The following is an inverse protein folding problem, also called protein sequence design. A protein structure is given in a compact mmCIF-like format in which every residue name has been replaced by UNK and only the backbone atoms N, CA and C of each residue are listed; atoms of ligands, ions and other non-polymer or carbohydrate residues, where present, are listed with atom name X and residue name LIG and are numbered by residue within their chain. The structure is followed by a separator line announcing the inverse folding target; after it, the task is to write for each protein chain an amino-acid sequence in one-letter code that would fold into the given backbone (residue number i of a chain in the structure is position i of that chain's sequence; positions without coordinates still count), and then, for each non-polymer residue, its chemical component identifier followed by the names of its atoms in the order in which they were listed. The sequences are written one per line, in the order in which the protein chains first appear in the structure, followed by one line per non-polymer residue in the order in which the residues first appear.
data_IF_129872695741
#
_entry.id   IF_129872695741
#
_cell.length_a   1.000
_cell.length_b   1.000
_cell.length_c   1.000
_cell.angle_alpha   90.00
_cell.angle_beta   90.00
_cell.angle_gamma   90.00
#
_symmetry.space_group_name_H-M   'P 1'
#
loop_
_entity.id
_entity.type
_entity.pdbx_description
1 polymer ?
#
# COMPACT_ATOMS: atom_id res chain seq x y z
N UNK A 1 6.01 -35.66 -52.78
CA UNK A 1 6.89 -34.95 -51.69
C UNK A 1 5.81 -33.71 -51.24
N UNK A 2 4.92 -34.61 -50.48
CA UNK A 2 3.69 -34.42 -49.54
C UNK A 2 3.95 -35.75 -48.30
N UNK A 3 4.64 -35.36 -47.36
CA UNK A 3 4.33 -36.04 -46.16
C UNK A 3 5.66 -35.81 -45.51
N UNK A 4 6.33 -35.24 -44.44
CA UNK A 4 6.82 -35.40 -43.37
C UNK A 4 6.84 -34.40 -42.21
N UNK A 5 5.93 -33.39 -42.30
CA UNK A 5 5.68 -32.55 -41.43
C UNK A 5 4.73 -32.15 -40.43
N UNK A 6 4.16 -33.37 -39.91
CA UNK A 6 3.33 -33.76 -38.85
C UNK A 6 3.61 -34.57 -38.10
N UNK A 7 4.75 -34.49 -37.04
CA UNK A 7 4.53 -35.53 -35.69
C UNK A 7 5.57 -34.75 -34.72
N UNK A 8 4.66 -34.49 -33.38
CA UNK A 8 5.44 -34.63 -32.36
C UNK A 8 5.58 -32.74 -31.70
N UNK A 9 4.68 -31.85 -31.96
CA UNK A 9 5.04 -30.96 -30.93
C UNK A 9 3.89 -31.34 -29.69
N UNK A 10 3.93 -32.08 -28.58
CA UNK A 10 2.67 -32.01 -27.73
C UNK A 10 2.82 -31.16 -27.06
N UNK A 11 1.91 -30.27 -27.17
CA UNK A 11 1.26 -29.23 -26.18
C UNK A 11 1.73 -28.76 -24.73
N UNK A 12 2.33 -30.21 -24.17
CA UNK A 12 2.30 -30.47 -22.87
C UNK A 12 3.39 -30.59 -22.49
N UNK A 13 4.68 -30.58 -23.25
CA UNK A 13 6.11 -31.81 -23.18
C UNK A 13 7.31 -30.69 -22.99
N UNK A 14 7.43 -29.30 -22.92
CA UNK A 14 8.42 -28.30 -22.64
C UNK A 14 8.61 -28.43 -21.23
N UNK A 15 9.57 -28.80 -20.76
CA UNK A 15 10.34 -29.15 -19.59
C UNK A 15 10.95 -27.82 -19.33
N UNK A 16 10.94 -27.63 -18.13
CA UNK A 16 11.87 -26.41 -17.39
C UNK A 16 12.95 -27.05 -16.06
N UNK A 17 13.67 -26.17 -15.11
CA UNK A 17 14.65 -25.13 -15.85
C UNK A 17 16.05 -25.98 -15.78
N UNK A 18 17.21 -26.30 -16.13
CA UNK A 18 18.39 -25.91 -16.00
C UNK A 18 19.36 -25.80 -17.33
N UNK A 19 20.21 -24.85 -16.95
CA UNK A 19 21.46 -24.46 -17.18
C UNK A 19 22.01 -24.84 -18.91
N UNK A 20 22.41 -23.59 -19.20
CA UNK A 20 23.22 -23.90 -21.00
C UNK A 20 23.19 -24.33 -22.05
N UNK A 21 22.38 -23.17 -22.87
CA UNK A 21 22.35 -23.85 -24.25
C UNK A 21 23.78 -24.35 -24.76
N UNK A 22 23.80 -25.43 -25.09
CA UNK A 22 24.66 -26.53 -25.91
C UNK A 22 25.27 -27.46 -25.87
N UNK A 23 23.95 -28.00 -26.89
CA UNK A 23 23.75 -30.06 -27.05
C UNK A 23 22.93 -29.85 -28.49
N UNK A 24 23.47 -30.12 -29.33
CA UNK A 24 23.34 -30.86 -31.11
C UNK A 24 21.85 -31.08 -31.31
N UNK A 25 21.28 -30.92 -32.20
CA UNK A 25 20.14 -30.92 -33.18
C UNK A 25 18.60 -30.61 -33.08
N UNK A 26 18.62 -29.62 -33.66
CA UNK A 26 17.32 -28.89 -33.66
C UNK A 26 17.08 -28.19 -32.81
N UNK A 27 17.84 -27.47 -32.01
CA UNK A 27 17.90 -25.86 -30.80
C UNK A 27 17.42 -24.85 -31.93
N UNK A 28 16.55 -23.99 -31.87
CA UNK A 28 16.69 -22.84 -32.13
C UNK A 28 16.28 -21.77 -31.02
N UNK A 29 17.61 -21.18 -30.46
CA UNK A 29 17.74 -20.33 -29.20
C UNK A 29 16.95 -19.59 -29.48
N UNK A 30 15.99 -19.08 -28.33
CA UNK A 30 15.09 -17.81 -28.46
C UNK A 30 15.64 -16.79 -28.46
N UNK A 31 15.43 -15.64 -29.60
CA UNK A 31 16.04 -14.27 -28.95
C UNK A 31 15.22 -13.67 -27.74
N UNK A 32 16.37 -13.92 -26.89
CA UNK A 32 15.48 -13.02 -25.25
C UNK A 32 15.59 -11.94 -25.17
N UNK A 33 14.45 -11.42 -24.87
CA UNK A 33 14.45 -10.15 -24.66
C UNK A 33 13.60 -10.02 -22.90
N UNK A 34 14.26 -9.06 -22.46
CA UNK A 34 13.84 -9.15 -20.39
C UNK A 34 13.35 -7.42 -20.61
N UNK A 35 12.04 -7.80 -19.99
CA UNK A 35 12.16 -6.25 -18.96
C UNK A 35 11.27 -6.67 -17.71
N UNK A 36 11.48 -5.20 -16.98
CA UNK A 36 11.19 -5.51 -15.69
C UNK A 36 9.52 -4.71 -15.51
N UNK A 37 8.39 -4.80 -15.08
CA UNK A 37 6.88 -4.53 -14.97
C UNK A 37 6.33 -4.01 -13.82
N UNK A 38 5.84 -2.94 -12.90
CA UNK A 38 5.41 -3.05 -11.65
C UNK A 38 4.04 -2.34 -11.95
N UNK A 39 3.35 -3.15 -11.29
CA UNK A 39 1.87 -2.70 -11.01
C UNK A 39 1.04 -2.94 -10.05
N UNK A 40 -0.30 -2.46 -9.59
CA UNK A 40 -0.54 -2.23 -8.51
C UNK A 40 -1.77 -3.28 -8.45
N UNK A 41 -1.86 -3.80 -7.39
CA UNK A 41 -2.79 -4.49 -6.36
C UNK A 41 -4.01 -3.72 -6.98
N UNK A 42 -5.00 -4.79 -7.16
CA UNK A 42 -6.89 -4.92 -7.48
C UNK A 42 -6.13 -3.61 -8.94
N UNK A 43 -5.47 -4.08 -9.88
CA UNK A 43 -5.97 -3.61 -11.52
C UNK A 43 -5.34 -4.43 -12.61
N UNK A 44 -5.93 -3.81 -13.53
CA UNK A 44 -5.74 -4.61 -14.54
C UNK A 44 -4.03 -4.88 -15.65
N UNK A 45 -3.77 -5.64 -15.82
CA UNK A 45 -1.89 -6.00 -16.32
C UNK A 45 -2.52 -6.58 -17.36
N UNK A 46 -1.92 -6.05 -18.59
CA UNK A 46 -1.57 -6.84 -19.57
C UNK A 46 -0.33 -7.42 -20.33
N UNK A 47 0.08 -8.32 -20.13
CA UNK A 47 1.62 -8.29 -20.60
C UNK A 47 1.46 -9.00 -22.31
N UNK A 48 2.29 -8.29 -23.12
CA UNK A 48 2.92 -8.17 -24.57
C UNK A 48 3.52 -9.36 -25.11
N UNK A 49 3.70 -10.40 -26.00
CA UNK A 49 4.12 -11.19 -26.86
C UNK A 49 4.54 -10.40 -27.52
N UNK A 50 5.91 -10.71 -28.10
CA UNK A 50 6.86 -10.12 -28.89
C UNK A 50 5.99 -10.10 -30.36
N UNK A 51 6.06 -9.22 -31.01
CA UNK A 51 5.58 -9.12 -32.66
C UNK A 51 6.01 -10.01 -33.09
N UNK A 52 5.57 -10.80 -33.85
CA UNK A 52 5.97 -12.05 -35.07
C UNK A 52 5.40 -11.29 -36.11
N UNK A 53 6.39 -10.90 -37.03
CA UNK A 53 5.72 -10.72 -38.83
C UNK A 53 5.55 -11.55 -39.77
N UNK A 54 5.40 -13.31 -39.48
CA UNK A 54 5.34 -14.20 -40.10
C UNK A 54 4.19 -15.53 -39.88
N UNK A 55 4.03 -16.27 -40.56
CA UNK A 55 2.97 -16.88 -40.08
C UNK A 55 3.02 -17.71 -38.52
N UNK A 56 2.52 -17.41 -37.80
CA UNK A 56 2.04 -18.17 -36.31
C UNK A 56 2.05 -19.32 -36.30
N UNK A 57 2.75 -20.19 -35.31
CA UNK A 57 2.50 -21.94 -35.53
C UNK A 57 1.77 -22.35 -33.95
N UNK A 58 2.61 -21.80 -32.65
CA UNK A 58 2.15 -21.77 -31.54
C UNK A 58 2.58 -20.32 -30.53
N UNK A 59 1.71 -20.53 -29.90
CA UNK A 59 2.16 -19.15 -28.44
C UNK A 59 2.28 -19.84 -27.55
N UNK A 60 3.04 -19.72 -26.73
CA UNK A 60 3.12 -20.41 -25.01
C UNK A 60 3.82 -19.79 -24.28
N UNK A 61 2.74 -19.02 -23.21
CA UNK A 61 2.52 -18.68 -22.28
C UNK A 61 3.45 -19.59 -20.76
N UNK A 62 4.64 -19.18 -20.20
CA UNK A 62 5.26 -19.96 -19.16
C UNK A 62 5.39 -19.03 -17.90
N UNK A 63 4.75 -19.13 -17.13
CA UNK A 63 4.62 -18.54 -15.76
C UNK A 63 5.24 -18.92 -14.29
N UNK A 64 5.78 -18.33 -14.04
CA UNK A 64 6.61 -19.13 -12.77
C UNK A 64 7.05 -17.75 -11.79
N UNK A 65 5.86 -18.31 -10.63
CA UNK A 65 5.66 -17.27 -9.18
C UNK A 65 6.97 -17.24 -8.65
N UNK A 66 7.04 -16.36 -7.42
CA UNK A 66 7.71 -16.52 -6.34
C UNK A 66 7.78 -17.74 -5.72
N UNK A 67 6.42 -18.64 -5.65
CA UNK A 67 7.08 -19.66 -4.54
C UNK A 67 7.57 -21.09 -5.65
N UNK A 68 7.87 -20.73 -6.65
CA UNK A 68 8.33 -21.89 -7.79
C UNK A 68 7.48 -22.66 -8.43
N UNK A 69 6.24 -22.60 -8.24
CA UNK A 69 5.01 -23.10 -8.75
C UNK A 69 4.77 -22.60 -10.37
N UNK A 70 4.62 -23.24 -10.72
CA UNK A 70 4.71 -22.32 -12.69
C UNK A 70 3.48 -23.09 -13.02
N UNK A 71 3.13 -22.06 -14.29
CA UNK A 71 1.54 -22.86 -15.06
C UNK A 71 1.99 -22.09 -16.54
N UNK A 72 1.73 -23.29 -17.29
CA UNK A 72 1.73 -23.01 -18.79
C UNK A 72 0.16 -23.09 -19.84
N UNK A 73 0.05 -21.91 -20.20
CA UNK A 73 -0.86 -21.22 -21.17
C UNK A 73 -0.75 -20.97 -22.61
N UNK A 74 -0.50 -22.61 -23.65
CA UNK A 74 -0.37 -22.20 -25.06
C UNK A 74 -1.87 -22.22 -25.88
N UNK A 75 -1.72 -21.79 -27.06
CA UNK A 75 -2.38 -21.42 -27.76
C UNK A 75 -1.63 -22.57 -29.51
N UNK A 76 -2.99 -22.70 -30.54
CA UNK A 76 -2.13 -23.25 -31.78
C UNK A 76 -3.16 -22.95 -32.32
N UNK A 77 -2.46 -22.08 -33.35
CA UNK A 77 -2.99 -21.44 -34.73
C UNK A 77 -3.71 -22.50 -35.37
N UNK A 78 -3.17 -23.58 -36.06
CA UNK A 78 -3.93 -23.90 -37.45
C UNK A 78 -4.76 -24.87 -36.98
N UNK A 79 -5.14 -25.04 -35.47
CA UNK A 79 -6.89 -26.14 -34.89
C UNK A 79 -7.85 -24.59 -34.22
N UNK A 80 -6.72 -23.42 -33.95
CA UNK A 80 -7.37 -22.40 -33.22
C UNK A 80 -7.92 -23.16 -31.90
N UNK A 81 -6.99 -23.60 -31.34
CA UNK A 81 -6.92 -24.50 -30.08
C UNK A 81 -6.17 -24.23 -28.63
N UNK A 82 -6.98 -23.51 -27.66
CA UNK A 82 -5.75 -23.43 -26.09
C UNK A 82 -5.88 -25.07 -25.50
N UNK A 83 -4.87 -24.75 -24.81
CA UNK A 83 -4.10 -25.97 -23.96
C UNK A 83 -3.26 -25.07 -22.38
N UNK A 84 -4.21 -25.94 -21.56
CA UNK A 84 -3.28 -25.25 -20.69
C UNK A 84 -2.89 -26.37 -19.27
N UNK A 85 -2.06 -26.15 -18.62
CA UNK A 85 -1.11 -27.17 -17.61
C UNK A 85 -1.01 -26.14 -16.45
N UNK A 86 -1.79 -26.58 -15.32
CA UNK A 86 -1.36 -26.45 -13.98
C UNK A 86 -2.13 -24.81 -14.15
N UNK A 87 -2.74 -23.97 -14.54
CA UNK A 87 -3.12 -22.46 -14.85
C UNK A 87 -4.67 -22.64 -14.12
N UNK A 88 -4.41 -22.63 -12.37
CA UNK A 88 -5.74 -22.47 -11.45
C UNK A 88 -6.65 -21.44 -11.48
N UNK A 89 -5.56 -20.58 -11.76
CA UNK A 89 -5.76 -19.25 -11.53
C UNK A 89 -6.85 -18.62 -12.67
N UNK A 90 -7.89 -18.29 -12.66
CA UNK A 90 -8.67 -17.66 -14.23
C UNK A 90 -8.08 -16.11 -14.06
N UNK A 91 -8.10 -15.51 -13.39
CA UNK A 91 -7.60 -14.04 -13.38
C UNK A 91 -6.26 -14.03 -14.09
N UNK A 92 -5.50 -15.30 -14.21
CA UNK A 92 -4.56 -15.02 -15.52
C UNK A 92 -4.89 -16.08 -16.60
N UNK A 93 -5.37 -15.11 -17.40
CA UNK A 93 -6.07 -15.18 -18.73
C UNK A 93 -5.85 -15.24 -20.36
N UNK A 94 -5.76 -15.24 -21.29
CA UNK A 94 -5.74 -14.22 -22.51
C UNK A 94 -6.32 -13.05 -22.26
N UNK A 95 -5.84 -12.15 -23.21
CA UNK A 95 -6.47 -10.73 -23.22
C UNK A 95 -7.65 -10.47 -23.62
N UNK A 96 -7.56 -11.01 -24.96
CA UNK A 96 -8.78 -11.39 -25.66
C UNK A 96 -8.67 -12.45 -26.35
N UNK A 97 -9.53 -12.73 -27.68
CA UNK A 97 -9.05 -14.00 -28.45
C UNK A 97 -8.00 -14.30 -29.27
N UNK A 98 -7.05 -15.16 -28.64
CA UNK A 98 -5.89 -15.68 -28.61
C UNK A 98 -5.40 -15.45 -30.42
N UNK A 99 -5.93 -15.70 -31.47
CA UNK A 99 -6.31 -15.68 -32.74
C UNK A 99 -6.08 -13.99 -33.20
N UNK A 100 -6.36 -12.92 -32.21
CA UNK A 100 -6.17 -11.66 -32.53
C UNK A 100 -5.06 -11.00 -31.43
N UNK A 101 -5.00 -11.54 -30.53
CA UNK A 101 -3.93 -10.61 -29.78
C UNK A 101 -3.25 -11.92 -28.75
N UNK A 102 -2.04 -12.18 -28.54
CA UNK A 102 -1.14 -13.62 -28.15
C UNK A 102 -1.35 -12.43 -26.64
N UNK A 103 -1.89 -11.23 -25.76
CA UNK A 103 -1.46 -10.57 -24.61
C UNK A 103 -1.63 -11.37 -23.55
N UNK A 104 -1.29 -12.09 -22.30
CA UNK A 104 -1.90 -11.79 -21.32
C UNK A 104 -2.39 -11.05 -20.49
N UNK A 105 -3.27 -11.44 -19.65
CA UNK A 105 -4.06 -10.45 -19.03
C UNK A 105 -3.86 -11.19 -17.63
N UNK A 106 -3.62 -10.30 -16.76
CA UNK A 106 -4.01 -10.52 -15.43
C UNK A 106 -5.32 -9.76 -14.64
N UNK A 107 -6.49 -9.77 -14.21
CA UNK A 107 -7.53 -8.95 -13.27
C UNK A 107 -7.88 -9.86 -12.44
N UNK A 108 -8.27 -9.22 -11.43
CA UNK A 108 -7.23 -8.19 -10.67
C UNK A 108 -5.78 -8.83 -10.51
N UNK A 109 -5.21 -7.77 -10.44
CA UNK A 109 -3.68 -8.21 -9.64
C UNK A 109 -3.57 -8.64 -8.04
N UNK A 110 -3.05 -9.57 -7.67
CA UNK A 110 -2.32 -10.11 -6.66
C UNK A 110 -1.25 -10.01 -6.31
N UNK A 111 -0.28 -9.70 -4.73
CA UNK A 111 0.67 -10.13 -4.75
C UNK A 111 1.34 -11.44 -4.59
N UNK A 112 0.06 -12.92 -5.16
CA UNK A 112 0.60 -14.13 -5.25
C UNK A 112 1.05 -13.92 -6.99
N UNK A 113 1.13 -12.93 -7.94
CA UNK A 113 1.27 -12.70 -9.74
C UNK A 113 2.21 -12.64 -9.75
N UNK A 114 2.98 -11.99 -8.57
CA UNK A 114 4.57 -11.94 -8.77
C UNK A 114 5.37 -12.71 -9.59
N UNK A 115 5.85 -12.61 -10.13
CA UNK A 115 6.97 -13.56 -10.58
C UNK A 115 7.25 -13.47 -12.38
N UNK A 116 7.96 -14.39 -12.72
CA UNK A 116 8.70 -13.95 -14.22
C UNK A 116 7.98 -14.87 -15.43
N UNK A 117 7.11 -14.33 -16.30
CA UNK A 117 6.00 -14.39 -17.53
C UNK A 117 6.88 -14.12 -18.74
N UNK A 118 6.98 -15.70 -19.26
CA UNK A 118 8.18 -15.76 -20.51
C UNK A 118 6.89 -16.28 -21.49
N UNK A 119 6.89 -15.23 -22.87
CA UNK A 119 6.12 -15.40 -24.08
C UNK A 119 6.83 -16.06 -25.07
N UNK A 120 6.75 -16.87 -25.50
CA UNK A 120 7.58 -17.74 -26.81
C UNK A 120 6.50 -17.64 -28.14
N UNK A 121 7.11 -17.35 -28.87
CA UNK A 121 6.64 -17.75 -30.44
C UNK A 121 7.02 -18.33 -31.27
N UNK A 122 6.37 -19.05 -31.72
CA UNK A 122 6.87 -20.05 -32.62
C UNK A 122 6.74 -20.02 -33.80
N UNK A 123 7.53 -19.30 -35.08
CA UNK A 123 6.92 -19.63 -35.98
C UNK A 123 8.44 -20.40 -37.31
N UNK A 124 7.93 -20.40 -38.45
CA UNK A 124 8.78 -21.48 -39.34
C UNK A 124 9.94 -20.99 -39.83
N UNK A 125 10.25 -19.42 -39.27
CA UNK A 125 11.25 -19.03 -39.74
C UNK A 125 12.25 -18.54 -38.16
N UNK A 126 11.88 -19.09 -36.92
CA UNK A 126 12.43 -19.12 -35.89
C UNK A 126 11.29 -18.97 -34.70
N UNK A 127 12.14 -18.95 -33.21
CA UNK A 127 11.41 -18.45 -32.40
C UNK A 127 11.48 -17.62 -31.70
N UNK A 128 11.05 -16.50 -30.89
CA UNK A 128 10.80 -15.00 -30.80
C UNK A 128 10.08 -15.19 -28.98
N UNK A 129 10.98 -14.74 -28.11
CA UNK A 129 10.80 -15.07 -26.92
C UNK A 129 10.95 -13.45 -26.27
N UNK A 130 9.94 -13.32 -25.08
CA UNK A 130 9.82 -12.16 -24.31
C UNK A 130 9.62 -12.25 -22.48
N UNK A 131 10.66 -12.23 -21.84
CA UNK A 131 10.25 -12.53 -20.62
C UNK A 131 9.62 -11.16 -20.09
N UNK A 132 9.26 -11.09 -18.93
CA UNK A 132 8.26 -10.13 -18.27
C UNK A 132 8.56 -10.58 -16.61
N UNK A 133 9.05 -9.61 -16.46
CA UNK A 133 9.67 -9.90 -14.68
C UNK A 133 8.44 -8.80 -13.66
N UNK A 134 7.74 -9.50 -13.49
CA UNK A 134 6.25 -8.80 -12.56
C UNK A 134 6.71 -8.54 -11.11
N UNK A 135 6.87 -7.04 -10.81
CA UNK A 135 6.18 -7.26 -9.80
C UNK A 135 5.19 -5.99 -9.28
N UNK A 136 4.52 -6.52 -8.22
CA UNK A 136 3.30 -6.39 -7.38
C UNK A 136 3.58 -5.04 -6.46
N UNK A 137 3.02 -3.91 -6.86
CA UNK A 137 2.95 -2.63 -6.01
C UNK A 137 1.80 -2.77 -4.51
N UNK A 138 1.98 -2.25 -3.94
CA UNK A 138 1.11 -1.60 -2.78
C UNK A 138 0.97 -0.68 -2.24
N UNK A 139 -0.08 -0.15 -2.75
CA UNK A 139 -0.39 1.48 -1.66
C UNK A 139 -0.06 1.49 -0.57
N UNK A 140 0.29 2.43 0.53
CA UNK A 140 0.10 2.02 2.22
C UNK A 140 -1.17 2.65 2.77
N UNK A 141 -1.63 2.42 3.52
CA UNK A 141 -3.09 3.18 4.00
C UNK A 141 -2.30 4.06 4.92
N UNK A 142 -2.53 5.55 4.89
CA UNK A 142 -1.39 6.07 5.99
C UNK A 142 -2.92 7.23 6.74
N UNK A 143 -2.18 6.93 8.28
CA UNK A 143 -2.93 7.46 9.22
C UNK A 143 -1.83 8.16 10.04
N UNK A 144 -2.96 9.47 10.79
CA UNK A 144 -2.07 10.09 11.61
C UNK A 144 -2.81 10.04 12.86
N UNK A 145 -2.25 9.94 14.15
CA UNK A 145 -3.26 9.86 15.25
C UNK A 145 -2.17 10.66 16.40
N UNK A 146 -3.22 11.05 17.74
CA UNK A 146 -2.43 11.58 19.11
C UNK A 146 -2.13 10.07 19.47
N UNK A 147 -0.98 10.26 20.20
CA UNK A 147 -0.72 8.42 21.30
C UNK A 147 -0.64 8.87 22.57
N UNK A 148 -0.24 8.09 23.14
CA UNK A 148 -0.35 8.32 24.72
C UNK A 148 0.61 9.04 24.73
N UNK A 149 0.63 10.07 26.34
CA UNK A 149 1.51 11.05 26.81
C UNK A 149 1.79 11.80 26.05
N UNK A 150 1.17 12.20 24.85
CA UNK A 150 1.32 13.48 24.14
C UNK A 150 2.38 13.52 22.88
N UNK A 151 2.58 12.06 22.73
CA UNK A 151 2.98 11.61 21.27
C UNK A 151 2.17 11.84 20.00
N UNK A 152 2.59 11.94 19.10
CA UNK A 152 1.91 11.26 18.11
C UNK A 152 2.70 10.31 16.80
N UNK A 153 1.32 9.74 16.18
CA UNK A 153 1.72 8.45 15.53
C UNK A 153 1.28 8.74 14.27
N UNK A 154 2.69 8.29 13.18
CA UNK A 154 2.33 8.19 11.88
C UNK A 154 2.33 6.80 11.44
N UNK A 155 1.51 6.38 10.78
CA UNK A 155 1.26 5.13 10.44
C UNK A 155 1.41 4.63 8.97
N UNK A 156 2.05 3.77 8.17
CA UNK A 156 1.95 3.79 6.89
C UNK A 156 1.83 2.10 6.96
N UNK A 157 0.66 1.80 6.98
CA UNK A 157 0.03 0.15 6.99
C UNK A 157 -0.26 -0.47 5.42
N UNK A 158 0.86 -1.39 5.66
CA UNK A 158 0.52 -2.73 4.79
C UNK A 158 1.18 -2.07 3.28
N UNK A 159 2.25 -1.48 3.24
CA UNK A 159 2.75 -1.29 1.88
C UNK A 159 3.90 -1.97 1.50
N UNK A 160 3.93 -1.86 0.11
CA UNK A 160 4.94 -2.86 -0.74
C UNK A 160 5.25 -1.97 -1.99
N UNK A 161 6.63 -2.04 -1.57
CA UNK A 161 7.69 -1.59 -0.92
C UNK A 161 7.09 -0.62 0.81
N UNK A 162 8.19 -1.23 1.36
CA UNK A 162 8.20 -0.63 2.54
C UNK A 162 8.21 1.03 2.34
N UNK A 163 7.05 1.77 3.15
CA UNK A 163 7.00 3.10 2.60
C UNK A 163 8.24 4.32 3.80
N UNK A 164 8.50 5.08 3.74
CA UNK A 164 9.71 5.98 4.08
C UNK A 164 8.47 7.40 4.91
N UNK A 165 8.87 7.08 6.46
CA UNK A 165 8.13 8.29 7.16
C UNK A 165 9.29 9.10 7.52
N UNK A 166 8.87 10.60 7.45
CA UNK A 166 9.74 11.95 7.77
C UNK A 166 8.49 13.20 8.78
N UNK A 167 9.14 13.62 9.65
CA UNK A 167 8.53 15.18 10.16
C UNK A 167 9.16 16.02 9.89
N UNK A 168 7.98 17.12 9.68
CA UNK A 168 8.07 18.27 9.97
C UNK A 168 7.02 19.10 11.00
N UNK A 169 7.42 20.03 11.98
CA UNK A 169 9.23 19.94 12.27
C UNK A 169 9.89 18.90 12.83
N UNK A 170 10.79 18.78 12.69
CA UNK A 170 11.93 17.54 13.39
C UNK A 170 11.60 17.51 14.77
N UNK A 171 11.06 15.86 15.33
CA UNK A 171 11.08 15.69 16.59
C UNK A 171 11.92 14.59 16.85
N UNK A 172 11.68 14.54 18.53
CA UNK A 172 12.39 13.28 18.87
C UNK A 172 11.43 11.89 18.20
N UNK A 173 11.99 10.92 17.60
CA UNK A 173 11.41 10.00 16.91
C UNK A 173 12.03 8.69 16.70
N UNK A 174 10.67 8.16 16.98
CA UNK A 174 11.79 6.09 16.70
C UNK A 174 10.28 5.47 15.97
N UNK A 175 11.31 5.12 15.18
CA UNK A 175 10.61 4.33 13.42
C UNK A 175 10.33 2.53 13.53
N UNK A 176 8.94 2.03 13.77
CA UNK A 176 9.28 0.43 13.68
C UNK A 176 8.56 -0.24 12.28
N UNK A 177 9.25 -1.08 11.85
CA UNK A 177 8.54 -1.39 10.71
C UNK A 177 8.24 -3.05 11.01
N UNK A 178 7.26 -3.51 10.72
CA UNK A 178 6.65 -4.95 11.16
C UNK A 178 6.10 -5.23 9.62
N UNK A 179 6.79 -6.42 9.02
CA UNK A 179 6.90 -7.29 8.24
C UNK A 179 5.66 -8.64 8.50
N UNK A 180 4.63 -8.19 7.24
CA UNK A 180 3.56 -8.79 7.36
C UNK A 180 3.78 -10.17 6.41
N UNK A 181 3.05 -11.47 6.81
CA UNK A 181 3.39 -12.50 5.86
C UNK A 181 3.24 -12.71 4.38
N UNK A 182 2.34 -11.33 3.70
CA UNK A 182 2.09 -11.58 2.44
C UNK A 182 3.01 -10.39 2.23
N UNK A 183 4.42 -10.10 1.98
CA UNK A 183 5.18 -9.34 1.64
C UNK A 183 4.95 -7.50 1.27
N UNK A 184 3.79 -7.67 2.84
CA UNK A 184 3.75 -5.84 2.67
C UNK A 184 4.55 -5.83 4.17
N UNK A 185 4.55 -4.61 4.03
CA UNK A 185 5.50 -3.52 5.51
C UNK A 185 4.47 -2.96 6.04
N UNK A 186 4.42 -2.80 7.36
CA UNK A 186 3.69 -1.88 8.06
C UNK A 186 5.06 -0.45 9.01
N UNK A 187 5.06 0.25 8.74
CA UNK A 187 5.90 1.34 9.01
C UNK A 187 4.99 2.28 9.44
N UNK A 188 5.70 2.09 11.57
CA UNK A 188 5.06 3.15 12.66
C UNK A 188 6.08 3.89 12.59
N UNK A 189 5.70 5.57 12.65
CA UNK A 189 7.05 6.22 13.40
C UNK A 189 5.90 7.22 14.62
N UNK A 190 6.32 6.88 15.94
CA UNK A 190 6.05 7.51 16.97
C UNK A 190 7.55 8.86 17.06
N UNK A 191 6.73 10.22 17.10
CA UNK A 191 7.16 11.59 18.01
C UNK A 191 6.64 11.91 18.63
N UNK A 192 7.54 12.66 19.62
CA UNK A 192 7.42 13.81 20.53
C UNK A 192 8.53 14.99 20.16
N UNK A 193 7.45 16.01 20.78
CA UNK A 193 8.23 17.43 20.28
C UNK A 193 8.36 18.09 21.81
N UNK A 194 9.62 18.14 22.90
CA UNK A 194 9.73 18.95 23.85
C UNK A 194 9.25 20.44 23.78
N UNK A 195 9.14 21.14 22.39
CA UNK A 195 9.03 22.42 22.09
C UNK A 195 8.02 23.02 22.25
N UNK A 196 6.92 24.07 23.43
CA UNK A 196 5.64 24.32 23.83
C UNK A 196 5.11 25.33 22.50
N UNK A 197 6.59 25.21 21.86
CA UNK A 197 5.99 26.80 20.57
C UNK A 197 5.06 25.64 19.04
N UNK A 198 5.64 23.93 19.28
CA UNK A 198 4.63 23.57 17.79
C UNK A 198 3.42 23.12 18.53
N UNK A 199 2.85 24.02 17.30
CA UNK A 199 1.49 23.93 17.64
C UNK A 199 0.87 22.56 16.52
N UNK A 200 1.50 22.55 15.40
CA UNK A 200 0.78 21.67 14.18
C UNK A 200 2.13 20.94 13.74
N UNK A 201 2.08 20.06 13.75
CA UNK A 201 3.03 18.68 12.78
C UNK A 201 2.45 17.58 11.89
N UNK A 202 3.56 17.81 10.81
CA UNK A 202 3.41 17.17 9.59
C UNK A 202 3.76 15.84 9.33
N UNK A 203 3.06 14.76 9.16
CA UNK A 203 3.80 13.09 8.44
C UNK A 203 3.91 13.06 7.15
N UNK A 204 5.09 13.24 6.65
CA UNK A 204 5.25 12.90 5.05
C UNK A 204 5.33 11.51 5.09
N UNK A 205 4.77 11.28 3.99
CA UNK A 205 4.85 9.24 3.54
C UNK A 205 5.60 9.26 2.54
N UNK A 206 6.42 8.53 2.43
CA UNK A 206 7.23 8.49 0.46
C UNK A 206 7.05 7.35 0.51
N UNK A 207 6.58 7.12 -1.13
CA UNK A 207 6.19 5.67 -1.29
C UNK A 207 6.04 5.78 -2.97
N UNK A 208 6.80 4.64 -3.36
CA UNK A 208 6.31 4.51 -5.19
C UNK A 208 5.63 4.52 -5.52
N UNK A 209 4.25 4.38 -5.19
CA UNK A 209 3.02 4.11 -5.75
C UNK A 209 2.24 5.99 -5.42
N UNK A 210 3.14 6.72 -4.84
CA UNK A 210 2.79 8.37 -4.42
C UNK A 210 3.14 8.91 -3.08
N UNK A 211 3.51 10.00 -3.00
CA UNK A 211 3.50 10.50 -1.53
C UNK A 211 2.29 10.83 -1.00
N UNK A 212 2.29 10.78 0.53
CA UNK A 212 1.40 11.24 1.27
C UNK A 212 2.14 12.31 2.24
N UNK A 213 1.23 13.37 2.42
CA UNK A 213 1.10 13.91 3.85
C UNK A 213 0.01 14.28 4.70
N UNK A 214 0.06 14.47 6.04
CA UNK A 214 -1.24 14.27 7.14
C UNK A 214 -0.53 15.27 8.13
N UNK A 215 -1.35 16.51 7.96
CA UNK A 215 -1.19 17.40 9.85
C UNK A 215 -1.84 17.19 10.76
N UNK A 216 -1.74 17.34 11.67
CA UNK A 216 -2.07 17.33 12.73
C UNK A 216 -2.27 17.97 13.98
N UNK A 217 -2.67 19.18 14.62
CA UNK A 217 -2.60 19.69 15.57
C UNK A 217 -2.23 19.57 17.23
N UNK A 218 -1.25 19.83 17.51
CA UNK A 218 -1.18 19.36 19.31
C UNK A 218 -1.85 20.18 19.93
N UNK A 219 -2.54 19.85 20.54
CA UNK A 219 -3.26 20.67 21.49
C UNK A 219 -2.42 20.90 23.22
N UNK A 220 -1.56 22.14 22.87
CA UNK A 220 -1.15 22.15 23.80
C UNK A 220 -2.29 22.46 24.67
N UNK A 221 -2.08 21.51 26.04
CA UNK A 221 -2.75 22.05 27.18
C UNK A 221 -2.87 23.09 28.05
N UNK A 222 -3.30 24.25 27.08
CA UNK A 222 -3.79 25.13 27.71
C UNK A 222 -5.42 24.33 28.07
N UNK A 223 -5.24 23.98 29.42
CA UNK A 223 -6.23 24.40 30.22
C UNK A 223 -6.10 25.71 30.41
N UNK A 224 -6.82 26.55 29.75
CA UNK A 224 -7.69 27.73 29.82
C UNK A 224 -8.85 27.33 30.59
N UNK A 225 -8.44 26.89 32.35
CA UNK A 225 -9.17 27.32 33.49
C UNK A 225 -9.90 28.77 32.80
N UNK A 226 -10.50 29.01 31.96
CA UNK A 226 -11.53 30.17 32.04
C UNK A 226 -12.61 29.92 32.87
N UNK A 227 -11.75 30.31 34.38
CA UNK A 227 -12.79 30.68 35.07
C UNK A 227 -13.26 32.44 34.74
N UNK A 228 -14.12 32.23 33.80
CA UNK A 228 -14.98 33.51 33.69
C UNK A 228 -14.66 34.37 34.30
N UNK A 229 -14.43 35.64 34.28
CA UNK A 229 -14.41 36.87 34.70
C UNK A 229 -15.84 36.73 35.84
N UNK A 230 -16.83 36.97 35.35
CA UNK A 230 -18.13 36.62 36.15
C UNK A 230 -17.99 35.48 37.22
N UNK A 231 -17.14 34.75 37.52
CA UNK A 231 -17.41 33.67 38.28
C UNK A 231 -16.74 34.38 39.78
N UNK A 232 -15.71 35.13 39.37
CA UNK A 232 -14.73 35.51 40.71
C UNK A 232 -15.56 36.74 41.02
N UNK A 233 -16.23 37.30 40.20
CA UNK A 233 -16.94 38.76 40.25
C UNK A 233 -18.33 38.50 41.30
N UNK A 234 -18.68 37.06 40.67
CA UNK A 234 -19.95 36.47 41.68
C UNK A 234 -19.27 36.26 43.42
N UNK A 235 -18.12 35.81 43.42
CA UNK A 235 -17.50 35.17 44.91
C UNK A 235 -17.75 36.72 45.95
N UNK A 236 -16.92 37.40 44.66
CA UNK A 236 -16.56 38.48 45.06
C UNK A 236 -18.21 39.24 46.20
N UNK A 237 -18.65 39.41 44.88
CA UNK A 237 -19.96 40.19 45.48
C UNK A 237 -20.41 38.89 46.73
N UNK A 238 -20.66 37.91 46.59
CA UNK A 238 -21.70 37.41 47.62
C UNK A 238 -20.72 37.29 49.05
N UNK A 239 -19.37 37.24 48.99
CA UNK A 239 -18.81 37.80 50.54
C UNK A 239 -18.72 39.31 50.64
N UNK A 240 -18.50 40.18 49.91
CA UNK A 240 -19.00 41.19 50.08
C UNK A 240 -20.21 42.03 50.80
N UNK A 241 -21.18 41.11 49.96
CA UNK A 241 -22.91 40.92 50.64
C UNK A 241 -23.15 40.33 52.19
N UNK A 242 -22.19 39.28 52.58
CA UNK A 242 -22.51 38.56 53.57
C UNK A 242 -21.90 39.89 54.52
N UNK A 243 -21.00 40.53 54.41
CA UNK A 243 -19.50 41.46 55.35
C UNK A 243 -20.66 42.36 55.83
N UNK A 244 -21.73 42.58 54.66
CA UNK A 244 -22.34 44.08 54.97
C UNK A 244 -23.74 43.79 55.71
N UNK A 245 -23.98 42.62 55.47
CA UNK A 245 -25.41 42.09 56.37
C UNK A 245 -24.53 42.06 57.71
N UNK A 246 -23.73 41.53 57.91
CA UNK A 246 -22.90 41.65 59.18
C UNK A 246 -22.93 42.87 60.04
N UNK A 247 -22.41 43.34 59.13
CA UNK A 247 -22.24 44.60 60.07
C UNK A 247 -23.58 45.29 60.65
N UNK A 248 -24.61 45.35 59.19
CA UNK A 248 -26.01 46.03 60.18
C UNK A 248 -26.63 45.00 61.09
N UNK A 249 -26.23 43.86 61.03
CA UNK A 249 -26.52 42.56 62.34
C UNK A 249 -25.59 43.94 63.88
N UNK A 250 -24.42 43.86 63.43
CA UNK A 250 -23.98 44.48 64.84
C UNK A 250 -23.96 45.91 65.60
N UNK A 251 -24.23 46.87 64.33
CA UNK A 251 -24.97 47.85 64.42
C UNK A 251 -26.55 47.98 64.87
N UNK A 252 -27.25 46.97 64.52
CA UNK A 252 -28.72 46.86 64.76
C UNK A 252 -28.22 46.63 66.61
N UNK A 253 -27.64 45.55 66.71
CA UNK A 253 -27.50 45.19 68.16
C UNK A 253 -26.58 46.10 69.41
N UNK A 254 -25.95 46.95 68.58
CA UNK A 254 -25.24 47.94 69.27
C UNK A 254 -26.39 48.90 69.69
N UNK A 255 -27.34 49.48 68.38
CA UNK A 255 -28.46 50.48 68.46
C UNK A 255 -29.42 49.95 69.77
N UNK A 256 -30.01 48.91 69.64
CA UNK A 256 -30.78 48.07 71.12
C UNK A 256 -30.48 47.95 72.08
N UNK A 257 -29.31 47.45 72.26
CA UNK A 257 -28.43 47.88 73.48
C UNK A 257 -28.90 49.08 74.15
N UNK A 258 -28.30 50.42 73.09
CA UNK A 258 -28.52 51.64 73.57
C UNK A 258 -29.77 51.99 74.13
N UNK A 259 -30.67 51.60 73.73
CA UNK A 259 -32.23 52.12 73.47
C UNK A 259 -32.70 51.17 74.96
N UNK A 260 -32.07 49.51 75.23
CA UNK A 260 -32.06 49.28 76.48
C UNK A 260 -31.52 49.75 77.90
N UNK A 261 -30.26 50.50 77.61
CA UNK A 261 -29.55 51.23 78.66
C UNK A 261 -30.98 52.53 79.19
N UNK A 262 -31.92 53.04 78.70
CA UNK A 262 -32.67 54.08 78.55
C UNK A 262 -33.83 53.88 79.11
N UNK A 263 -33.49 52.82 80.28
CA UNK A 263 -34.99 52.37 80.84
C UNK A 263 -34.34 52.29 82.23
#
# INVERSE_FOLDING_TARGET
MFNFYVSLINILEIRSPAKSCCSTLYMICCRESNTSLSVFVDTRAVLHCPNATSNVLVVTWSVIFRDNTSCIRAYRTDSNKTREKTCTDERISWDSRPDQNFALRINPVAITHEGYYKCEVVTPDGNFCHGHHLQVLVPPKVTLSLGENGTTVCWAVAGKPAAQISWTPMGDCHTVEERLGNDTVTVQSTCHWEDRQVSEVSCFVSHVTGNKSLSIELNQGAITLEFPASALLVILYVKFSLFLVIILVIVGFTYFQRINHCR
#
